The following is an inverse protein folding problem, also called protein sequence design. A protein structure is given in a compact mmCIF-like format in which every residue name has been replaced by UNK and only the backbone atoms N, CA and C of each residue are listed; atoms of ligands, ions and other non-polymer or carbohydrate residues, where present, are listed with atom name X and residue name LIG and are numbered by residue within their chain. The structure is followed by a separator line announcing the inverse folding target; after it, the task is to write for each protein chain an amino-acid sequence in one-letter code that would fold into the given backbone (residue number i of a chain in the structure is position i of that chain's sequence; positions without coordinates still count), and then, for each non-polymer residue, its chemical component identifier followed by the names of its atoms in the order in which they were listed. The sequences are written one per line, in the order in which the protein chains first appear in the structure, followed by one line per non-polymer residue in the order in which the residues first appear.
data_IF_182555683153
#
_entry.id   IF_182555683153
#
_cell.length_a   1.000
_cell.length_b   1.000
_cell.length_c   1.000
_cell.angle_alpha   90.00
_cell.angle_beta   90.00
_cell.angle_gamma   90.00
#
_symmetry.space_group_name_H-M   'P 1'
#
loop_
_entity.id
_entity.type
_entity.pdbx_description
1 polymer ?
#
# COMPACT_ATOMS: atom_id res chain seq x y z
N UNK A 1 1.27 7.71 20.27
CA UNK A 1 0.53 8.45 20.38
C UNK A 1 0.39 9.99 20.94
N UNK A 2 0.91 10.52 19.80
CA UNK A 2 0.28 11.81 19.61
C UNK A 2 -0.19 11.59 17.85
N UNK A 3 0.01 10.64 17.39
CA UNK A 3 0.46 10.65 15.61
C UNK A 3 -1.23 10.21 15.10
N UNK A 4 -1.43 10.45 14.20
CA UNK A 4 -2.89 10.30 13.42
C UNK A 4 -3.28 9.29 12.59
N UNK A 5 -1.95 8.45 12.72
CA UNK A 5 -1.88 6.57 11.96
C UNK A 5 -1.09 5.96 11.99
N UNK A 6 -1.03 4.84 11.77
CA UNK A 6 -0.17 3.51 11.89
C UNK A 6 -0.13 2.89 10.89
N UNK A 7 0.93 2.75 10.24
CA UNK A 7 1.08 1.43 9.18
C UNK A 7 1.40 -0.18 9.10
N UNK A 8 0.72 -0.76 9.00
CA UNK A 8 1.41 -2.03 9.48
C UNK A 8 1.81 -3.16 8.43
N UNK A 9 2.70 -3.54 8.49
CA UNK A 9 3.16 -4.38 7.29
C UNK A 9 3.42 -5.43 7.78
N UNK A 10 2.74 -6.48 6.73
CA UNK A 10 2.63 -8.31 6.73
C UNK A 10 4.11 -9.02 6.52
N UNK A 11 3.71 -10.48 6.61
CA UNK A 11 5.06 -11.16 5.78
C UNK A 11 4.68 -11.02 4.68
N UNK A 12 5.74 -11.03 3.59
CA UNK A 12 5.86 -11.33 1.99
C UNK A 12 5.89 -12.80 1.65
N UNK A 13 4.51 -13.26 0.93
CA UNK A 13 4.05 -14.64 0.39
C UNK A 13 3.93 -14.79 -0.51
N UNK A 14 4.67 -16.13 -1.39
CA UNK A 14 3.86 -16.47 -2.59
C UNK A 14 2.62 -16.44 -2.75
N UNK A 15 2.06 -15.57 -3.78
CA UNK A 15 0.61 -15.54 -4.28
C UNK A 15 0.48 -15.69 -5.60
N UNK A 16 -0.57 -16.07 -6.04
CA UNK A 16 -0.93 -16.64 -7.50
C UNK A 16 -1.86 -15.21 -8.03
N UNK A 17 -1.31 -13.98 -8.98
CA UNK A 17 -2.10 -13.05 -9.27
C UNK A 17 -2.29 -13.11 -10.70
N UNK A 18 -3.24 -12.40 -11.35
CA UNK A 18 -3.27 -12.05 -12.85
C UNK A 18 -2.67 -10.71 -12.85
N UNK A 19 -1.51 -11.16 -14.12
CA UNK A 19 -1.12 -9.78 -14.77
C UNK A 19 -1.25 -10.09 -16.39
N UNK A 20 -1.37 -9.30 -16.67
CA UNK A 20 -1.53 -9.44 -18.05
C UNK A 20 -2.22 -10.71 -18.64
N UNK A 21 -3.67 -10.43 -18.07
CA UNK A 21 -4.45 -12.18 -17.86
C UNK A 21 -3.68 -13.24 -18.20
N UNK A 22 -2.59 -13.17 -17.30
CA UNK A 22 -1.62 -14.94 -17.16
C UNK A 22 -1.78 -14.71 -15.72
N UNK A 23 -2.09 -16.09 -15.33
CA UNK A 23 -1.92 -16.54 -13.67
C UNK A 23 -0.41 -16.17 -13.58
N UNK A 24 0.24 -15.52 -12.68
CA UNK A 24 1.64 -15.57 -12.36
C UNK A 24 1.87 -15.62 -10.75
N UNK A 25 3.01 -16.38 -10.21
CA UNK A 25 3.00 -16.37 -8.76
C UNK A 25 3.88 -14.75 -8.65
N UNK A 26 3.79 -14.17 -7.71
CA UNK A 26 4.20 -12.85 -6.97
C UNK A 26 4.90 -12.84 -5.77
N UNK A 27 5.61 -12.07 -5.60
CA UNK A 27 6.15 -11.99 -3.80
C UNK A 27 4.93 -11.06 -3.31
N UNK A 28 3.94 -11.45 -2.64
CA UNK A 28 2.88 -9.94 -2.37
C UNK A 28 2.90 -9.94 -0.62
N UNK A 29 2.86 -8.61 0.03
CA UNK A 29 2.56 -8.22 0.71
C UNK A 29 1.00 -7.93 1.10
N UNK A 30 0.28 -7.86 2.58
CA UNK A 30 -0.62 -7.10 2.87
C UNK A 30 -0.60 -5.63 3.81
N UNK A 31 -0.78 -4.41 3.17
CA UNK A 31 -0.63 -3.42 4.13
C UNK A 31 -1.93 -3.04 4.86
N UNK A 32 -1.73 -2.13 5.96
CA UNK A 32 -3.00 -1.92 6.97
C UNK A 32 -2.90 -0.56 7.25
N UNK A 33 -3.60 0.22 7.24
CA UNK A 33 -3.28 1.40 8.05
C UNK A 33 -4.44 1.14 9.01
N UNK A 34 -4.42 1.62 9.95
CA UNK A 34 -5.11 2.29 11.47
C UNK A 34 -4.50 3.57 11.26
N UNK A 35 -5.74 4.51 11.56
CA UNK A 35 -5.76 5.96 11.29
C UNK A 35 -7.05 6.49 12.20
N UNK A 36 -6.91 7.52 12.79
CA UNK A 36 -7.84 8.48 13.61
C UNK A 36 -8.86 8.90 12.43
N UNK A 37 -10.06 8.60 12.04
CA UNK A 37 -11.41 8.69 11.63
C UNK A 37 -11.69 10.23 11.75
N UNK A 38 -11.57 11.05 12.98
CA UNK A 38 -11.92 12.28 13.25
C UNK A 38 -10.88 13.37 12.80
N UNK A 39 -10.06 12.83 12.53
CA UNK A 39 -9.12 13.37 11.60
C UNK A 39 -8.47 13.44 10.32
N UNK A 40 -8.29 12.30 9.75
CA UNK A 40 -8.46 11.75 8.46
C UNK A 40 -9.73 11.00 7.96
N UNK A 41 -10.41 11.57 6.85
CA UNK A 41 -11.39 10.71 6.62
C UNK A 41 -11.04 9.54 4.99
N UNK A 42 -12.24 8.42 5.00
CA UNK A 42 -12.44 7.47 4.48
C UNK A 42 -11.43 7.87 3.13
N UNK A 43 -11.25 8.98 2.61
CA UNK A 43 -10.76 8.98 1.17
C UNK A 43 -9.26 9.67 1.59
N UNK A 44 -8.97 9.62 2.62
CA UNK A 44 -7.61 10.20 2.47
C UNK A 44 -6.86 9.26 2.59
N UNK A 45 -7.14 8.45 3.85
CA UNK A 45 -6.96 7.12 4.04
C UNK A 45 -6.25 6.21 2.92
N UNK A 46 -7.72 5.63 2.32
CA UNK A 46 -7.56 5.28 0.96
C UNK A 46 -6.18 5.81 0.00
N UNK A 47 -7.18 7.08 0.15
CA UNK A 47 -5.78 7.21 -1.22
C UNK A 47 -4.11 6.96 -0.57
N UNK A 48 -3.79 7.27 0.41
CA UNK A 48 -2.47 7.27 0.98
C UNK A 48 -1.71 6.26 0.75
N UNK A 49 -2.95 5.19 1.46
CA UNK A 49 -2.55 3.49 1.22
C UNK A 49 -1.93 3.04 -0.25
N UNK A 50 -2.75 3.64 -0.77
CA UNK A 50 -2.71 3.52 -2.70
C UNK A 50 -1.48 4.21 -3.08
N UNK A 51 -1.05 4.97 -2.84
CA UNK A 51 0.24 5.82 -2.99
C UNK A 51 1.57 5.18 -2.33
N UNK A 52 0.97 4.79 -1.45
CA UNK A 52 2.70 3.80 -0.81
C UNK A 52 2.49 2.76 -1.07
N UNK A 53 1.20 1.60 -2.06
CA UNK A 53 1.35 0.63 -2.68
C UNK A 53 1.74 1.31 -3.83
N UNK A 54 1.69 2.44 -4.77
CA UNK A 54 2.37 2.67 -6.17
C UNK A 54 3.70 2.59 -5.52
N UNK A 55 4.09 3.60 -5.10
CA UNK A 55 5.62 3.53 -4.82
C UNK A 55 6.52 2.39 -4.34
N UNK A 56 5.81 1.34 -3.96
CA UNK A 56 6.79 0.26 -3.54
C UNK A 56 6.87 -0.65 -4.60
N UNK A 57 5.67 -0.69 -5.22
CA UNK A 57 5.31 -1.54 -6.62
C UNK A 57 6.38 -1.12 -7.72
N UNK A 58 6.74 0.31 -8.34
CA UNK A 58 7.10 1.08 -8.75
C UNK A 58 8.40 2.06 -7.85
N UNK A 59 9.40 1.79 -7.68
CA UNK A 59 10.62 2.69 -6.91
C UNK A 59 10.89 3.84 -7.60
N UNK A 60 10.69 3.84 -9.19
CA UNK A 60 11.05 4.73 -9.82
C UNK A 60 10.21 6.15 -9.93
N UNK A 61 9.07 5.66 -8.85
CA UNK A 61 8.28 7.28 -9.11
C UNK A 61 8.66 8.10 -7.84
N UNK A 62 9.40 7.84 -6.66
CA UNK A 62 10.22 8.37 -5.94
C UNK A 62 11.33 9.26 -6.85
N UNK A 63 11.98 8.66 -7.45
CA UNK A 63 13.00 9.10 -8.19
C UNK A 63 12.58 10.61 -8.81
N UNK A 64 11.65 9.88 -9.26
CA UNK A 64 11.11 11.19 -10.49
C UNK A 64 9.92 12.37 -9.45
N UNK A 65 9.28 12.13 -8.91
CA UNK A 65 8.65 12.93 -7.87
C UNK A 65 6.95 12.75 -8.86
N UNK A 66 7.08 11.73 -8.91
CA UNK A 66 5.41 11.22 -10.06
C UNK A 66 5.07 10.13 -9.36
#
# INVERSE_FOLDING_TARGET
PPQSAILGMHSIQKRPVVVNDQIVIRPMMYVALSYDHRIVDGQGAVTFLKTIKELVENPVRLVLDV
#
